data_IF_805998086935
#
_entry.id   IF_805998086935
#
_cell.length_a   1.000
_cell.length_b   1.000
_cell.length_c   1.000
_cell.angle_alpha   90.00
_cell.angle_beta   90.00
_cell.angle_gamma   90.00
#
_symmetry.space_group_name_H-M   'P 1'
#
loop_
_entity.id
_entity.type
_entity.pdbx_description
1 polymer ?
#
# COMPACT_ATOMS: atom_id res chain seq x y z
N UNK A 1 15.63 5.56 -11.89
CA UNK A 1 15.53 3.82 -12.26
C UNK A 1 14.47 3.71 -11.87
N UNK A 2 13.47 3.04 -12.88
CA UNK A 2 11.94 2.49 -12.37
C UNK A 2 12.17 1.28 -11.87
N UNK A 3 11.94 1.09 -11.04
CA UNK A 3 12.49 -0.20 -9.68
C UNK A 3 10.98 -1.14 -10.10
N UNK A 4 10.92 -2.51 -10.59
CA UNK A 4 9.60 -3.38 -11.11
C UNK A 4 8.84 -3.40 -9.39
N UNK A 5 7.64 -3.69 -9.54
CA UNK A 5 6.82 -4.02 -8.57
C UNK A 5 7.28 -5.52 -8.16
N UNK A 6 7.27 -5.31 -6.80
CA UNK A 6 7.67 -6.50 -5.83
C UNK A 6 6.60 -6.80 -4.78
N UNK A 7 6.05 -8.25 -4.60
CA UNK A 7 5.71 -8.59 -3.78
C UNK A 7 5.94 -9.11 -2.39
N UNK A 8 5.93 -8.72 -1.33
CA UNK A 8 6.51 -8.96 -0.22
C UNK A 8 5.50 -9.97 1.27
N UNK A 9 5.92 -10.69 1.77
CA UNK A 9 5.32 -11.43 2.77
C UNK A 9 5.76 -10.25 4.27
N UNK A 10 4.67 -10.08 4.48
CA UNK A 10 4.63 -8.81 5.65
C UNK A 10 4.34 -9.53 7.07
N UNK A 11 4.79 -9.21 7.87
CA UNK A 11 4.49 -10.11 9.44
C UNK A 11 4.00 -9.26 10.40
N UNK A 12 2.88 -8.99 10.78
CA UNK A 12 2.30 -7.83 11.61
C UNK A 12 2.19 -8.38 13.22
N UNK A 13 2.93 -8.41 13.86
CA UNK A 13 2.69 -8.82 15.55
C UNK A 13 3.88 -10.22 15.82
N UNK A 14 4.56 -9.74 15.22
CA UNK A 14 5.85 -10.88 15.00
C UNK A 14 5.96 -12.30 16.32
N UNK A 15 5.84 -13.22 16.47
CA UNK A 15 5.65 -13.74 17.80
C UNK A 15 5.26 -13.92 19.11
N UNK A 16 3.59 -13.03 18.38
CA UNK A 16 2.43 -12.78 19.45
C UNK A 16 1.25 -13.93 18.88
N UNK A 17 0.52 -14.11 19.69
CA UNK A 17 -0.32 -15.13 19.68
C UNK A 17 -1.80 -14.33 18.21
N UNK A 18 -1.67 -12.68 18.09
CA UNK A 18 -2.03 -11.71 16.91
C UNK A 18 -1.53 -11.90 16.10
N UNK A 19 -0.09 -12.58 15.69
CA UNK A 19 0.82 -12.40 14.68
C UNK A 19 -0.44 -12.44 13.51
N UNK A 20 -0.45 -11.89 12.21
CA UNK A 20 -1.32 -11.69 11.03
C UNK A 20 0.35 -11.71 10.24
N UNK A 21 -0.61 -12.27 9.10
CA UNK A 21 0.99 -12.42 7.63
C UNK A 21 0.05 -11.75 6.60
N UNK A 22 0.42 -10.88 5.95
CA UNK A 22 -0.81 -10.54 4.62
C UNK A 22 0.65 -9.95 3.92
N UNK A 23 0.09 -9.72 2.33
CA UNK A 23 0.86 -9.79 1.12
C UNK A 23 1.00 -8.58 0.56
N UNK A 24 1.96 -7.63 0.44
CA UNK A 24 2.44 -6.29 0.53
C UNK A 24 2.62 -6.22 -0.90
N UNK A 25 2.61 -5.10 -1.35
CA UNK A 25 3.35 -4.59 -3.03
C UNK A 25 4.30 -3.84 -2.71
N UNK A 26 5.45 -3.59 -3.49
CA UNK A 26 5.94 -2.41 -3.34
C UNK A 26 6.36 -2.08 -4.86
N UNK A 27 6.66 -0.68 -4.88
CA UNK A 27 6.41 -0.16 -6.45
C UNK A 27 5.44 -0.57 -7.66
N UNK A 28 4.04 -0.97 -7.01
CA UNK A 28 2.79 -1.03 -7.34
C UNK A 28 2.34 -0.09 -8.52
N UNK A 29 2.31 -0.09 -9.59
CA UNK A 29 1.81 0.87 -10.62
C UNK A 29 -0.01 0.48 -10.38
N UNK A 30 -0.40 1.54 -10.38
CA UNK A 30 -2.12 1.47 -10.17
C UNK A 30 -2.88 2.47 -11.63
N UNK A 31 -3.59 1.97 -12.51
CA UNK A 31 -4.35 3.21 -13.34
C UNK A 31 -5.66 3.05 -12.83
N UNK A 32 -6.12 4.31 -12.44
CA UNK A 32 -7.69 4.19 -11.72
C UNK A 32 -8.38 5.32 -12.50
N UNK A 33 -9.37 5.08 -13.07
CA UNK A 33 -10.50 6.09 -13.48
C UNK A 33 -11.22 6.01 -11.72
N UNK A 34 -11.67 7.26 -11.91
CA UNK A 34 -12.79 7.00 -10.43
C UNK A 34 -13.43 8.94 -10.19
N UNK A 35 -13.88 9.11 -9.63
CA UNK A 35 -14.15 10.69 -9.15
C UNK A 35 -13.19 11.67 -8.30
N UNK A 36 -13.21 12.32 -8.40
CA UNK A 36 -12.04 13.41 -7.63
C UNK A 36 -11.72 12.73 -6.27
N UNK A 37 -12.76 13.20 -5.66
CA UNK A 37 -13.47 12.96 -4.44
C UNK A 37 -12.59 11.53 -3.74
N UNK A 38 -12.96 10.19 -4.41
CA UNK A 38 -11.72 8.88 -4.27
C UNK A 38 -10.65 8.95 -4.41
N UNK A 39 -10.34 9.78 -5.08
CA UNK A 39 -8.67 9.90 -5.27
C UNK A 39 -8.05 10.68 -4.46
N UNK A 40 -8.39 11.83 -3.99
CA UNK A 40 -8.59 12.87 -2.75
C UNK A 40 -8.33 11.85 -1.45
N UNK A 41 -9.48 10.68 -0.96
CA UNK A 41 -9.07 9.92 -0.29
C UNK A 41 -7.93 8.63 -0.07
N UNK A 42 -7.64 7.96 -1.23
CA UNK A 42 -6.47 7.70 -1.56
C UNK A 42 -5.43 7.93 -1.67
N UNK A 43 -5.11 9.08 -1.72
CA UNK A 43 -3.71 9.93 -1.33
C UNK A 43 -3.43 10.16 -0.13
N UNK A 44 -4.63 10.66 0.87
CA UNK A 44 -4.08 11.07 1.87
C UNK A 44 -4.47 10.17 2.90
N UNK A 45 -5.48 8.87 2.79
CA UNK A 45 -5.43 8.01 3.58
C UNK A 45 -4.62 6.43 3.64
N UNK A 46 -4.53 6.14 1.97
CA UNK A 46 -4.12 4.34 2.24
C UNK A 46 -4.84 3.40 2.86
N UNK A 47 -4.39 2.23 2.60
CA UNK A 47 -4.51 0.93 3.44
C UNK A 47 -3.23 0.84 4.60
N UNK A 48 -3.61 0.14 5.97
CA UNK A 48 -3.05 -0.12 6.94
C UNK A 48 -1.93 1.22 6.62
N UNK A 49 -2.16 2.42 6.79
CA UNK A 49 -1.43 3.73 6.87
C UNK A 49 -0.62 4.17 8.18
N UNK A 50 -1.23 3.71 9.41
CA UNK A 50 -0.40 3.86 10.64
C UNK A 50 0.31 2.87 10.94
N UNK A 51 0.74 1.45 10.19
CA UNK A 51 1.86 0.79 10.11
C UNK A 51 2.29 1.58 8.89
N UNK A 52 2.79 2.04 8.21
CA UNK A 52 3.19 3.03 7.01
C UNK A 52 3.05 1.83 5.66
N UNK A 53 2.21 2.01 5.58
CA UNK A 53 1.27 1.20 3.95
C UNK A 53 0.24 1.67 3.66
N UNK A 54 0.49 1.48 2.22
CA UNK A 54 -0.52 2.14 1.10
C UNK A 54 -0.39 3.31 0.81
N UNK A 55 0.91 3.58 1.42
CA UNK A 55 0.84 4.99 0.56
C UNK A 55 1.31 5.10 -0.88
N UNK A 56 0.58 6.15 -1.59
CA UNK A 56 0.54 5.89 -3.27
C UNK A 56 0.94 7.61 -3.74
N UNK A 57 1.64 7.69 -4.66
CA UNK A 57 2.00 9.17 -5.38
C UNK A 57 1.54 9.21 -6.75
N UNK A 58 0.95 10.32 -7.32
CA UNK A 58 0.79 10.54 -8.70
C UNK A 58 2.21 10.45 -9.14
N UNK A 59 2.16 9.78 -10.35
CA UNK A 59 3.22 9.46 -11.13
C UNK A 59 2.78 10.34 -12.89
N UNK A 60 3.58 10.81 -13.20
CA UNK A 60 3.39 11.51 -14.25
C UNK A 60 4.28 11.05 -14.93
#
# INVERSE_FOLDING_TARGET
>A
MKQPFKSRLITIKYGKPEETKIRGWLNLGLKITAEKRFEEVLLNTGGYNAQGMGFVEVVK
#
